data_IF_072645338475
#
_entry.id   IF_072645338475
#
_cell.length_a   1.000
_cell.length_b   1.000
_cell.length_c   1.000
_cell.angle_alpha   90.00
_cell.angle_beta   90.00
_cell.angle_gamma   90.00
#
_symmetry.space_group_name_H-M   'P 1'
#
loop_
_entity.id
_entity.type
_entity.pdbx_description
1 polymer ?
#
# COMPACT_ATOMS: atom_id res chain seq x y z
N UNK A 1 -19.65 -1.24 -13.69
CA UNK A 1 -19.56 -2.45 -12.39
C UNK A 1 -20.98 -2.20 -11.98
N UNK A 2 -21.66 -3.57 -11.62
CA UNK A 2 -22.73 -3.45 -11.05
C UNK A 2 -22.58 -3.07 -8.91
N UNK A 3 -23.41 -2.64 -8.75
CA UNK A 3 -23.40 -2.44 -7.45
C UNK A 3 -24.24 -3.30 -6.27
N UNK A 4 -23.65 -4.27 -5.66
CA UNK A 4 -24.34 -5.68 -4.89
C UNK A 4 -25.49 -4.57 -3.73
N UNK A 5 -25.04 -3.15 -3.18
CA UNK A 5 -25.38 -2.55 -1.99
C UNK A 5 -24.63 -1.46 -1.49
N UNK A 6 -25.22 -1.11 -0.35
CA UNK A 6 -24.45 0.07 0.55
C UNK A 6 -24.41 -0.31 1.88
N UNK A 7 -23.33 0.38 2.11
CA UNK A 7 -22.98 0.35 3.51
C UNK A 7 -22.65 1.47 4.16
N UNK A 8 -22.93 1.65 5.31
CA UNK A 8 -21.80 2.75 6.34
C UNK A 8 -20.82 2.36 7.03
N UNK A 9 -19.41 2.96 6.07
CA UNK A 9 -18.24 2.09 7.26
C UNK A 9 -17.54 3.46 7.39
N UNK A 10 -17.34 2.95 8.45
CA UNK A 10 -16.21 3.75 9.93
C UNK A 10 -14.87 3.63 9.53
N UNK A 11 -14.06 5.07 8.69
CA UNK A 11 -12.85 5.02 8.18
C UNK A 11 -12.00 5.79 9.60
N UNK A 12 -10.77 5.05 9.94
CA UNK A 12 -10.06 5.49 11.44
C UNK A 12 -8.98 6.25 10.27
N UNK A 13 -8.15 7.54 10.90
CA UNK A 13 -6.90 7.97 10.34
C UNK A 13 -6.56 8.66 11.54
N UNK A 14 -6.77 8.94 12.88
CA UNK A 14 -6.76 9.47 14.17
C UNK A 14 -8.25 10.12 14.68
N UNK A 15 -8.51 10.19 13.75
CA UNK A 15 -10.14 10.54 14.02
C UNK A 15 -11.22 9.49 13.38
N UNK A 16 -12.34 8.98 13.76
CA UNK A 16 -13.38 8.13 13.14
C UNK A 16 -14.40 9.12 12.66
N UNK A 17 -14.47 8.71 10.80
CA UNK A 17 -15.91 8.95 10.34
C UNK A 17 -16.51 8.20 9.61
N UNK A 18 -18.02 8.18 9.27
CA UNK A 18 -18.76 7.93 9.41
C UNK A 18 -18.93 7.98 7.42
N UNK A 19 -18.99 7.22 6.97
CA UNK A 19 -19.39 7.42 5.07
C UNK A 19 -19.85 6.11 4.57
N UNK A 20 -21.26 6.79 3.62
CA UNK A 20 -21.69 5.86 3.13
C UNK A 20 -20.69 5.35 1.87
N UNK A 21 -20.96 4.37 1.69
CA UNK A 21 -19.83 3.05 0.38
C UNK A 21 -21.26 2.61 -0.41
N UNK A 22 -20.56 2.32 -1.70
CA UNK A 22 -21.26 1.34 -2.91
C UNK A 22 -20.36 0.17 -2.28
N UNK A 23 -21.50 -0.79 -2.15
CA UNK A 23 -20.66 -2.54 -2.34
C UNK A 23 -20.34 -2.94 -3.57
N UNK A 24 -19.41 -3.06 -4.12
CA UNK A 24 -19.43 -4.06 -5.24
C UNK A 24 -19.07 -5.55 -5.37
N UNK A 25 -19.31 -6.39 -6.32
CA UNK A 25 -18.65 -7.89 -6.31
C UNK A 25 -17.35 -7.62 -6.35
N UNK A 26 -16.63 -9.09 -6.09
CA UNK A 26 -15.20 -9.48 -5.59
C UNK A 26 -14.62 -9.23 -7.09
N UNK A 27 -15.97 -9.98 -8.38
CA UNK A 27 -15.10 -10.26 -9.65
C UNK A 27 -15.13 -8.62 -10.50
N UNK A 28 -15.31 -7.35 -9.78
CA UNK A 28 -15.62 -6.14 -10.28
C UNK A 28 -13.49 -6.02 -10.34
N UNK A 29 -13.03 -6.12 -11.68
CA UNK A 29 -12.01 -5.43 -12.27
C UNK A 29 -11.30 -4.18 -11.57
N UNK A 30 -10.54 -4.46 -9.85
CA UNK A 30 -10.16 -3.51 -9.11
C UNK A 30 -9.04 -3.99 -8.81
N UNK A 31 -8.04 -2.49 -8.82
CA UNK A 31 -6.97 -3.26 -8.42
C UNK A 31 -6.46 -2.54 -6.91
N UNK A 32 -7.53 -2.34 -6.33
CA UNK A 32 -7.76 -1.95 -4.73
C UNK A 32 -9.17 -2.08 -4.10
N UNK A 33 -9.04 -2.01 -2.90
CA UNK A 33 -10.06 -2.13 -1.41
C UNK A 33 -11.21 -1.23 -2.11
N UNK A 34 -10.70 -0.16 -2.48
CA UNK A 34 -11.86 0.70 -2.88
C UNK A 34 -11.93 1.96 -3.11
N UNK A 35 -13.03 2.84 -3.80
CA UNK A 35 -12.48 4.34 -4.21
C UNK A 35 -13.04 5.67 -3.32
N UNK A 36 -12.83 6.65 -2.44
CA UNK A 36 -13.26 7.77 -2.07
C UNK A 36 -13.42 8.32 -3.02
N UNK A 37 -14.96 8.38 -3.03
CA UNK A 37 -15.84 9.42 -4.49
C UNK A 37 -15.61 10.66 -3.94
N UNK A 38 -16.32 11.38 -5.23
CA UNK A 38 -16.39 12.67 -4.86
C UNK A 38 -17.13 13.61 -4.31
N UNK A 39 -18.03 12.22 -3.73
CA UNK A 39 -19.23 12.58 -2.68
C UNK A 39 -18.53 12.62 -1.32
N UNK A 40 -17.05 12.13 -1.42
CA UNK A 40 -16.68 11.78 0.33
C UNK A 40 -15.56 12.76 0.23
N UNK A 41 -15.45 13.13 -0.99
CA UNK A 41 -14.54 15.15 -0.79
C UNK A 41 -14.87 15.94 -0.28
N UNK A 42 -16.56 16.21 -0.89
CA UNK A 42 -17.56 17.25 -0.61
C UNK A 42 -17.84 17.17 1.19
N UNK A 43 -18.30 16.00 1.00
CA UNK A 43 -19.05 16.12 2.57
C UNK A 43 -18.26 16.16 3.34
N UNK A 44 -16.40 15.73 2.99
CA UNK A 44 -15.78 15.48 4.18
C UNK A 44 -14.17 16.91 4.24
N UNK A 45 -15.07 17.59 3.34
CA UNK A 45 -14.00 19.31 2.99
C UNK A 45 -12.54 18.73 2.55
N UNK A 46 -12.69 17.73 1.93
CA UNK A 46 -11.42 16.99 1.90
C UNK A 46 -10.54 18.19 0.44
N UNK A 47 -9.14 18.57 0.79
CA UNK A 47 -8.25 19.67 0.62
C UNK A 47 -7.13 18.61 -0.20
N UNK A 48 -7.33 18.11 -1.76
CA UNK A 48 -6.48 18.21 -2.46
C UNK A 48 -5.49 18.80 -2.61
N UNK A 49 -3.99 19.36 -2.64
CA UNK A 49 -2.87 19.80 -2.92
C UNK A 49 -2.22 18.66 -3.71
N UNK A 50 -2.54 19.07 -5.05
CA UNK A 50 -1.23 17.93 -5.94
C UNK A 50 0.34 18.52 -5.77
N UNK A 51 0.08 19.53 -6.06
CA UNK A 51 1.62 20.53 -6.11
C UNK A 51 2.34 19.73 -4.68
N UNK A 52 2.14 19.87 -3.44
CA UNK A 52 2.83 19.02 -2.46
C UNK A 52 2.41 17.54 -2.27
N UNK A 53 1.43 17.08 -3.10
CA UNK A 53 1.34 15.30 -3.39
C UNK A 53 0.58 15.15 -2.22
N UNK A 54 -0.45 15.97 -1.54
CA UNK A 54 -1.06 15.83 0.04
C UNK A 54 -2.65 16.22 -0.19
N UNK A 55 -3.17 15.24 0.86
CA UNK A 55 -4.82 15.42 1.20
C UNK A 55 -4.90 15.68 2.34
N UNK A 56 -5.40 16.47 2.78
CA UNK A 56 -6.05 16.64 4.29
C UNK A 56 -7.65 16.47 4.35
N UNK A 57 -7.48 16.35 5.45
CA UNK A 57 -9.18 15.72 6.20
C UNK A 57 -9.17 16.22 7.20
N UNK A 58 -10.08 17.43 7.65
CA UNK A 58 -9.53 18.08 8.62
C UNK A 58 -8.49 18.61 9.32
N UNK A 59 -7.92 18.42 10.46
CA UNK A 59 -6.46 18.36 11.00
C UNK A 59 -5.09 17.09 10.57
N UNK A 60 -5.78 16.06 9.82
CA UNK A 60 -5.06 15.42 9.03
C UNK A 60 -4.54 15.20 7.76
N UNK A 61 -3.01 14.80 7.74
CA UNK A 61 -2.43 15.34 6.40
C UNK A 61 -1.81 13.57 5.79
N UNK A 62 -2.05 13.63 4.36
CA UNK A 62 -1.98 12.08 4.13
C UNK A 62 -1.26 12.84 2.67
N UNK A 63 0.17 11.81 2.55
CA UNK A 63 0.35 12.27 1.63
C UNK A 63 0.07 10.64 0.23
N UNK A 64 -0.21 11.37 -0.88
CA UNK A 64 -0.53 11.09 -1.89
C UNK A 64 0.88 9.76 -2.33
N UNK A 65 0.86 8.59 -2.69
CA UNK A 65 1.63 7.68 -2.93
C UNK A 65 1.58 7.70 -4.37
N UNK A 66 2.56 7.94 -5.36
CA UNK A 66 2.50 7.83 -6.48
C UNK A 66 1.86 6.60 -7.62
N UNK A 67 0.94 6.38 -8.03
CA UNK A 67 0.85 5.34 -8.69
C UNK A 67 1.74 4.67 -9.98
N UNK A 68 3.01 4.08 -9.37
CA UNK A 68 3.85 3.94 -10.60
C UNK A 68 3.71 2.13 -10.81
N UNK A 69 3.79 2.45 -12.27
CA UNK A 69 4.12 1.01 -13.23
C UNK A 69 5.78 0.83 -12.82
N UNK A 70 6.30 -0.28 -12.46
CA UNK A 70 7.13 -1.01 -12.20
C UNK A 70 7.70 -2.14 -13.55
N UNK A 71 8.10 -1.89 -14.27
CA UNK A 71 8.93 -2.97 -15.44
C UNK A 71 9.79 -3.86 -14.87
N UNK A 72 9.50 -5.47 -14.91
CA UNK A 72 10.86 -6.33 -14.16
C UNK A 72 10.96 -7.42 -15.09
N UNK A 73 12.30 -7.47 -15.35
CA UNK A 73 12.57 -8.20 -16.60
C UNK A 73 12.33 -9.80 -16.26
N UNK A 74 12.73 -10.80 -17.49
CA UNK A 74 12.83 -11.64 -17.23
C UNK A 74 13.65 -12.07 -16.10
N UNK A 75 13.53 -13.31 -15.60
CA UNK A 75 14.57 -13.82 -15.10
C UNK A 75 15.50 -13.25 -13.76
N UNK A 76 15.32 -12.24 -12.90
CA UNK A 76 15.73 -11.25 -12.62
C UNK A 76 15.14 -10.96 -11.56
N UNK A 77 16.61 -10.13 -10.43
CA UNK A 77 16.04 -9.43 -8.77
C UNK A 77 16.28 -8.40 -9.73
N UNK A 78 15.29 -7.57 -9.26
CA UNK A 78 15.19 -6.11 -9.08
C UNK A 78 15.04 -5.54 -8.11
N UNK A 79 15.61 -4.36 -7.74
CA UNK A 79 15.16 -3.32 -5.97
C UNK A 79 14.39 -2.69 -6.15
N UNK A 80 13.25 -2.52 -6.18
CA UNK A 80 12.33 -1.07 -6.18
C UNK A 80 11.60 -0.53 -4.88
N UNK A 81 11.24 0.68 -4.76
CA UNK A 81 10.09 1.59 -3.81
C UNK A 81 9.15 0.72 -3.76
N UNK A 82 8.88 0.27 -2.55
CA UNK A 82 7.30 -0.39 -1.95
C UNK A 82 6.78 0.38 -0.96
N UNK A 83 5.94 0.07 -1.02
CA UNK A 83 4.73 0.74 0.35
C UNK A 83 4.93 0.05 1.42
N UNK A 84 5.37 0.62 2.78
CA UNK A 84 5.12 -0.32 3.74
C UNK A 84 3.88 0.14 4.14
N UNK A 85 3.54 -1.12 5.16
CA UNK A 85 2.02 -0.41 6.50
C UNK A 85 2.92 0.27 7.41
N UNK A 86 3.57 0.74 7.97
CA UNK A 86 4.56 1.24 8.94
C UNK A 86 5.96 2.07 8.99
N UNK A 87 6.15 2.61 9.69
CA UNK A 87 7.31 3.57 9.34
C UNK A 87 8.48 2.87 10.64
N UNK A 88 8.69 1.77 11.14
CA UNK A 88 10.10 1.50 11.61
C UNK A 88 10.50 0.59 10.84
N UNK A 89 11.82 0.36 11.55
CA UNK A 89 12.72 -0.68 11.48
C UNK A 89 12.11 -1.87 11.24
N UNK A 90 12.38 -2.89 10.69
CA UNK A 90 11.79 -4.10 10.60
C UNK A 90 12.24 -5.47 9.55
N UNK A 91 11.09 -6.34 9.24
CA UNK A 91 11.63 -7.07 8.19
C UNK A 91 10.27 -6.91 7.40
N UNK A 92 10.74 -7.12 6.26
CA UNK A 92 9.59 -7.51 5.32
C UNK A 92 9.06 -8.74 5.41
N UNK A 93 8.03 -9.09 4.90
CA UNK A 93 7.91 -10.50 4.65
C UNK A 93 7.86 -11.32 3.61
N UNK A 94 8.57 -12.36 3.15
CA UNK A 94 8.16 -12.86 1.68
C UNK A 94 7.31 -13.46 1.36
N UNK A 95 6.85 -12.94 0.30
CA UNK A 95 5.47 -13.60 0.17
C UNK A 95 5.67 -13.25 -2.16
N UNK A 96 4.56 -14.31 -2.47
CA UNK A 96 4.55 -14.61 -3.65
C UNK A 96 3.35 -13.39 -4.56
N UNK A 97 3.51 -12.44 -4.70
CA UNK A 97 2.67 -11.17 -5.20
C UNK A 97 1.54 -11.86 -6.15
N UNK A 98 2.50 -12.32 -6.87
CA UNK A 98 1.31 -12.86 -8.60
C UNK A 98 2.39 -14.32 -8.59
N UNK A 99 2.18 -15.13 -9.77
CA UNK A 99 2.84 -16.67 -10.07
C UNK A 99 3.83 -15.61 -10.71
N UNK A 100 4.61 -16.14 -9.91
CA UNK A 100 6.47 -16.15 -10.71
C UNK A 100 6.90 -14.74 -10.37
N UNK A 101 6.31 -13.80 -9.45
CA UNK A 101 6.94 -12.50 -8.60
C UNK A 101 6.82 -12.60 -7.09
N UNK A 102 8.03 -12.83 -6.73
CA UNK A 102 8.00 -13.00 -5.12
C UNK A 102 8.76 -11.52 -4.48
N UNK A 103 8.04 -11.08 -3.33
CA UNK A 103 8.99 -10.03 -2.62
C UNK A 103 9.80 -10.86 -1.82
N UNK A 104 11.05 -10.49 -1.71
CA UNK A 104 12.52 -10.48 -0.81
C UNK A 104 11.96 -10.43 0.54
N UNK A 105 12.32 -11.23 2.00
CA UNK A 105 12.93 -10.72 3.34
C UNK A 105 13.99 -9.69 2.81
N UNK A 106 13.54 -8.60 3.40
CA UNK A 106 14.60 -7.51 4.05
C UNK A 106 14.36 -6.91 4.97
N UNK A 107 15.77 -6.59 5.66
CA UNK A 107 16.05 -5.49 6.61
C UNK A 107 15.50 -4.30 6.31
N UNK A 108 14.92 -3.44 6.58
CA UNK A 108 14.60 -1.92 5.84
C UNK A 108 14.31 -1.12 6.56
N UNK A 109 14.78 0.22 6.47
CA UNK A 109 14.22 0.90 7.65
C UNK A 109 13.32 2.17 6.77
N UNK A 110 11.92 2.12 6.69
CA UNK A 110 11.06 3.18 5.70
C UNK A 110 10.94 4.16 6.21
N UNK A 111 11.06 4.94 5.82
CA UNK A 111 11.19 6.60 5.73
C UNK A 111 9.72 7.06 4.77
N UNK A 112 8.92 7.98 5.44
CA UNK A 112 7.49 8.56 5.01
C UNK A 112 6.71 6.93 4.63
N UNK A 113 6.88 5.84 5.15
CA UNK A 113 6.48 4.72 4.72
C UNK A 113 7.05 3.87 3.07
N UNK A 114 7.65 4.42 2.90
CA UNK A 114 9.06 4.19 1.28
C UNK A 114 9.89 3.42 2.11
N UNK A 115 10.02 2.09 1.55
CA UNK A 115 11.42 1.42 1.92
C UNK A 115 11.57 0.74 0.04
N UNK A 116 12.63 0.52 0.00
CA UNK A 116 13.71 -0.48 -0.84
C UNK A 116 13.43 -2.28 -0.46
N UNK A 117 12.99 -2.70 -1.71
CA UNK A 117 12.58 -4.33 -1.47
C UNK A 117 13.13 -4.85 -2.40
N UNK A 118 13.50 -6.12 -2.41
CA UNK A 118 13.97 -7.50 -3.72
C UNK A 118 12.74 -7.39 -3.96
N UNK A 119 12.50 -7.58 -5.62
CA UNK A 119 11.55 -8.43 -6.08
C UNK A 119 12.30 -9.08 -7.32
N UNK A 120 12.01 -10.41 -7.18
CA UNK A 120 12.63 -11.54 -7.79
C UNK A 120 11.19 -11.63 -9.07
N UNK A 121 11.50 -11.08 -10.16
CA UNK A 121 10.44 -11.83 -11.62
C UNK A 121 11.45 -13.18 -12.20
N UNK A 122 10.64 -14.49 -11.83
CA UNK A 122 11.53 -15.76 -12.15
C UNK A 122 10.48 -16.28 -13.43
N UNK A 123 9.56 -15.23 -14.15
CA UNK A 123 9.18 -16.21 -15.15
C UNK A 123 10.17 -15.34 -16.77
N UNK A 124 9.66 -16.21 -17.75
CA UNK A 124 10.24 -15.93 -19.15
C UNK A 124 9.82 -14.71 -19.70
N UNK A 125 9.22 -13.96 -18.82
CA UNK A 125 8.65 -12.56 -19.47
C UNK A 125 8.68 -11.13 -19.07
N UNK A 126 9.03 -10.32 -19.51
CA UNK A 126 8.79 -8.84 -19.09
C UNK A 126 7.13 -8.50 -18.32
N UNK A 127 7.11 -7.93 -17.32
CA UNK A 127 6.11 -8.18 -16.44
C UNK A 127 5.77 -6.60 -16.10
N UNK A 128 5.07 -5.80 -16.06
CA UNK A 128 4.78 -4.51 -15.05
C UNK A 128 3.70 -4.87 -14.09
N UNK A 129 3.78 -4.45 -13.20
CA UNK A 129 3.24 -4.47 -11.49
C UNK A 129 3.17 -3.25 -11.07
N UNK A 130 1.97 -3.09 -10.43
CA UNK A 130 2.24 -1.86 -9.84
C UNK A 130 3.16 -1.87 -8.53
N UNK A 131 3.70 -0.33 -7.75
CA UNK A 131 4.42 -0.21 -6.51
C UNK A 131 3.50 -1.26 -5.51
N UNK A 132 4.36 -2.44 -5.20
CA UNK A 132 3.65 -2.97 -4.08
C UNK A 132 3.88 -2.65 -2.53
N UNK A 133 2.32 -2.88 -1.90
CA UNK A 133 2.59 -2.85 -0.21
C UNK A 133 2.99 -4.28 0.40
N UNK A 134 3.67 -4.13 1.25
CA UNK A 134 4.64 -4.79 2.08
C UNK A 134 4.25 -4.64 3.76
N UNK A 135 4.16 -5.62 3.98
CA UNK A 135 4.37 -5.72 5.70
C UNK A 135 5.61 -6.11 6.15
N UNK A 136 5.76 -5.26 6.98
CA UNK A 136 6.76 -5.32 8.16
C UNK A 136 6.57 -5.72 9.59
N UNK A 137 7.29 -6.62 9.84
CA UNK A 137 7.43 -7.37 11.08
C UNK A 137 8.60 -7.13 11.94
N UNK A 138 8.19 -6.51 12.95
CA UNK A 138 8.93 -6.15 14.01
C UNK A 138 10.34 -7.16 14.36
N UNK A 139 11.43 -6.64 14.66
CA UNK A 139 12.57 -7.51 15.05
C UNK A 139 11.75 -8.07 16.33
N UNK A 140 12.84 -9.37 16.44
CA UNK A 140 12.67 -10.15 17.37
C UNK A 140 13.68 -9.46 18.33
N UNK A 141 13.64 -9.09 19.37
CA UNK A 141 15.40 -8.71 20.30
C UNK A 141 15.60 -9.85 21.38
N UNK A 142 15.27 -10.83 21.20
CA UNK A 142 15.97 -12.21 22.32
C UNK A 142 17.87 -11.97 22.10
N UNK A 143 17.99 -10.69 23.23
CA UNK A 143 19.29 -10.94 23.61
C UNK A 143 19.36 -10.22 25.05
N UNK A 144 18.91 -11.64 26.22
CA UNK A 144 19.12 -11.08 27.42
C UNK A 144 21.10 -11.37 27.58
N UNK A 145 21.62 -10.57 27.22
CA UNK A 145 22.80 -10.53 27.71
C UNK A 145 22.81 -10.97 29.45
N UNK A 146 23.18 -11.65 29.80
CA UNK A 146 23.26 -11.91 31.24
C UNK A 146 25.03 -11.71 31.70
N UNK A 147 25.44 -10.47 31.98
CA UNK A 147 26.48 -10.62 32.64
C UNK A 147 26.35 -11.08 33.53
#
# INVERSE_FOLDING_TARGET
MSTIGKAILTIKYDEEIEHLVYVVRDDALMEYDGILGTDFIRRHKVVANYNTRRVSIGKAQFKLQPYIRIKLKPRSETIVQCIANKNKLGITKAEETAPGIFIGSCLVAPQDYICPVTILNTTETELEIITPQVTIDELETDIKYKI
#
